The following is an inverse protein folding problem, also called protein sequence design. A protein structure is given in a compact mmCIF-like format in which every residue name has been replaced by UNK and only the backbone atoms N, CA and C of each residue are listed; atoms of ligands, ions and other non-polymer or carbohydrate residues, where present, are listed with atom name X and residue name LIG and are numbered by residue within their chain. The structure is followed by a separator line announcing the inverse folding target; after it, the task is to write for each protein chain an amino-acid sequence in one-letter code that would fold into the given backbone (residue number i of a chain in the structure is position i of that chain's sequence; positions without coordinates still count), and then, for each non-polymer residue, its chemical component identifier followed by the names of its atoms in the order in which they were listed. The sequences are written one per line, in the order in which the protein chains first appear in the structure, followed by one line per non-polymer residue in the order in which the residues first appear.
data_IF_595641486487
#
_entry.id   IF_595641486487
#
_cell.length_a   1.000
_cell.length_b   1.000
_cell.length_c   1.000
_cell.angle_alpha   90.00
_cell.angle_beta   90.00
_cell.angle_gamma   90.00
#
_symmetry.space_group_name_H-M   'P 1'
#
loop_
_entity.id
_entity.type
_entity.pdbx_description
1 polymer ?
#
# COMPACT_ATOMS: atom_id res chain seq x y z
N UNK A 1 4.01 -30.76 22.88
CA UNK A 1 4.05 -28.89 23.14
C UNK A 1 4.29 -28.64 21.68
N UNK A 2 3.60 -27.79 20.82
CA UNK A 2 4.46 -27.95 19.20
C UNK A 2 5.96 -26.82 19.88
N UNK A 3 6.84 -26.90 18.85
CA UNK A 3 7.90 -26.56 19.13
C UNK A 3 8.07 -25.02 18.10
N UNK A 4 7.21 -25.01 17.22
CA UNK A 4 7.52 -23.94 16.10
C UNK A 4 6.95 -22.55 15.74
N UNK A 5 6.31 -21.99 17.39
CA UNK A 5 6.02 -21.00 17.89
C UNK A 5 6.82 -20.02 17.92
N UNK A 6 8.00 -20.76 18.68
CA UNK A 6 9.56 -19.79 18.66
C UNK A 6 10.44 -19.73 17.97
N UNK A 7 10.24 -20.70 16.91
CA UNK A 7 11.65 -20.31 15.63
C UNK A 7 11.23 -18.84 14.52
N UNK A 8 12.21 -18.39 14.47
CA UNK A 8 12.08 -17.15 14.03
C UNK A 8 11.95 -17.21 12.45
N UNK A 9 13.01 -18.68 12.06
CA UNK A 9 12.73 -19.01 10.62
C UNK A 9 11.12 -19.21 10.21
N UNK A 10 10.77 -20.29 10.81
CA UNK A 10 9.61 -20.91 10.49
C UNK A 10 8.12 -19.65 10.99
N UNK A 11 8.54 -18.98 11.66
CA UNK A 11 7.16 -17.68 11.52
C UNK A 11 7.67 -16.61 9.73
N UNK A 12 9.07 -16.68 9.66
CA UNK A 12 9.45 -15.32 8.92
C UNK A 12 8.58 -16.29 7.09
N UNK A 13 8.91 -17.59 7.26
CA UNK A 13 8.52 -18.36 6.08
C UNK A 13 6.68 -18.65 6.00
N UNK A 14 6.73 -18.78 7.10
CA UNK A 14 4.98 -18.81 7.14
C UNK A 14 4.39 -17.41 6.62
N UNK A 15 4.50 -16.48 7.37
CA UNK A 15 4.32 -14.88 6.72
C UNK A 15 4.63 -14.52 6.04
N UNK A 16 5.70 -14.73 5.07
CA UNK A 16 6.41 -14.80 3.69
C UNK A 16 5.27 -15.60 2.36
N UNK A 17 4.91 -16.83 2.84
CA UNK A 17 3.98 -17.53 1.94
C UNK A 17 2.30 -16.61 2.28
N UNK A 18 2.40 -15.93 3.39
CA UNK A 18 0.99 -15.56 3.48
C UNK A 18 0.54 -14.26 3.19
N UNK A 19 1.79 -13.64 3.08
CA UNK A 19 1.93 -12.45 2.02
C UNK A 19 1.95 -12.37 0.42
N UNK A 20 2.40 -13.65 0.34
CA UNK A 20 2.43 -13.67 -1.44
C UNK A 20 1.11 -14.44 -1.11
N UNK A 21 0.51 -15.17 -0.34
CA UNK A 21 -0.94 -15.80 -0.79
C UNK A 21 -2.14 -14.33 -0.78
N UNK A 22 -1.53 -13.54 0.04
CA UNK A 22 -2.78 -12.20 0.19
C UNK A 22 -2.42 -10.85 -1.53
N UNK A 23 -1.05 -11.40 -1.99
CA UNK A 23 -0.54 -10.70 -3.13
C UNK A 23 -1.68 -10.54 -3.80
N UNK A 24 -2.88 -10.22 -4.58
CA UNK A 24 -3.52 -9.53 -5.56
C UNK A 24 -4.64 -11.15 -5.26
N UNK A 25 -5.02 -11.18 -3.67
CA UNK A 25 -6.06 -12.34 -3.74
C UNK A 25 -6.94 -11.30 -2.65
N UNK A 26 -8.33 -11.34 -3.13
CA UNK A 26 -9.19 -10.37 -2.42
C UNK A 26 -9.88 -11.52 -1.95
N UNK A 27 -10.32 -12.54 -2.09
CA UNK A 27 -10.07 -14.45 -1.46
C UNK A 27 -9.85 -14.47 -0.60
N UNK A 28 -8.20 -14.14 -0.60
CA UNK A 28 -7.02 -14.17 0.66
C UNK A 28 -7.50 -13.19 1.91
N UNK A 29 -7.56 -12.08 1.76
CA UNK A 29 -8.17 -11.13 2.88
C UNK A 29 -9.22 -11.16 3.74
N UNK A 30 -10.66 -12.09 2.26
CA UNK A 30 -11.82 -12.56 3.39
C UNK A 30 -11.30 -13.78 4.02
N UNK A 31 -11.13 -14.67 3.87
CA UNK A 31 -10.49 -15.43 4.36
C UNK A 31 -9.62 -15.70 5.67
N UNK A 32 -8.26 -14.95 5.14
CA UNK A 32 -7.78 -14.23 6.49
C UNK A 32 -8.60 -13.36 7.53
N UNK A 33 -9.41 -12.96 7.10
CA UNK A 33 -10.40 -12.20 8.27
C UNK A 33 -10.95 -13.27 8.86
N UNK A 34 -12.17 -13.90 8.10
CA UNK A 34 -12.52 -14.78 8.89
C UNK A 34 -11.86 -16.07 10.08
N UNK A 35 -10.87 -16.29 10.04
CA UNK A 35 -9.91 -16.88 10.73
C UNK A 35 -9.34 -16.71 11.70
N UNK A 36 -9.39 -14.84 11.47
CA UNK A 36 -9.06 -14.20 12.82
C UNK A 36 -7.21 -14.03 12.65
N UNK A 37 -6.64 -14.10 11.21
CA UNK A 37 -5.32 -14.24 10.62
C UNK A 37 -4.54 -13.12 10.90
N UNK A 38 -5.08 -11.55 10.72
CA UNK A 38 -4.42 -10.87 11.48
C UNK A 38 -4.31 -11.00 12.46
N UNK A 39 -4.80 -11.27 14.01
CA UNK A 39 -4.02 -11.65 15.06
C UNK A 39 -3.17 -12.42 15.33
N UNK A 40 -3.10 -13.33 14.64
CA UNK A 40 -1.67 -14.03 14.43
C UNK A 40 -0.42 -13.65 13.91
N UNK A 41 -0.84 -12.85 13.36
CA UNK A 41 0.06 -11.91 12.25
C UNK A 41 1.08 -10.77 13.18
N UNK A 42 -0.23 -10.38 13.68
CA UNK A 42 0.11 -8.90 15.32
C UNK A 42 1.00 -10.03 16.51
N UNK A 43 0.26 -11.01 16.61
CA UNK A 43 1.32 -12.00 17.86
C UNK A 43 2.75 -12.49 17.22
N UNK A 44 2.82 -12.58 15.99
CA UNK A 44 4.13 -12.97 15.55
C UNK A 44 5.19 -11.67 15.58
N UNK A 45 4.43 -10.67 15.21
CA UNK A 45 5.30 -9.35 15.06
C UNK A 45 5.69 -9.43 17.11
N UNK A 46 4.73 -9.31 17.63
CA UNK A 46 4.86 -8.71 19.16
C UNK A 46 5.99 -10.12 19.75
N UNK A 47 5.87 -11.56 19.29
CA UNK A 47 6.54 -12.57 19.50
C UNK A 47 8.26 -12.21 19.21
N UNK A 48 8.20 -11.86 18.09
CA UNK A 48 9.60 -11.63 17.37
C UNK A 48 10.15 -10.39 17.25
N UNK A 49 9.74 -9.21 18.03
CA UNK A 49 10.37 -7.68 17.72
C UNK A 49 11.38 -7.31 17.24
N UNK A 50 12.56 -8.18 17.27
CA UNK A 50 13.89 -7.99 17.00
C UNK A 50 14.59 -8.51 15.61
N UNK A 51 13.41 -9.16 15.05
CA UNK A 51 13.80 -9.93 13.72
C UNK A 51 13.06 -9.14 12.71
N UNK A 52 14.30 -8.89 11.62
CA UNK A 52 13.88 -7.77 10.74
C UNK A 52 13.06 -8.67 9.39
N UNK A 53 13.39 -9.66 9.34
CA UNK A 53 12.80 -11.05 8.55
C UNK A 53 11.04 -11.26 8.55
N UNK A 54 10.82 -11.48 10.33
CA UNK A 54 9.48 -11.46 10.82
C UNK A 54 8.74 -10.26 10.31
N UNK A 55 9.36 -8.98 11.05
CA UNK A 55 8.56 -7.84 10.65
C UNK A 55 8.38 -7.20 9.50
N UNK A 56 9.21 -7.92 8.73
CA UNK A 56 9.15 -7.28 7.20
C UNK A 56 7.93 -7.84 6.58
N UNK A 57 7.84 -9.15 6.98
CA UNK A 57 6.97 -10.50 5.81
C UNK A 57 5.58 -10.21 6.67
N UNK A 58 5.55 -9.57 7.72
CA UNK A 58 4.28 -9.60 8.60
C UNK A 58 3.70 -8.08 8.29
N UNK A 59 4.22 -7.09 8.10
CA UNK A 59 3.54 -5.99 7.41
C UNK A 59 3.83 -6.25 5.72
N UNK A 60 4.38 -6.85 5.55
CA UNK A 60 4.07 -7.12 3.92
C UNK A 60 2.48 -8.16 3.70
N UNK A 61 2.48 -8.80 4.56
CA UNK A 61 0.90 -9.53 4.54
C UNK A 61 -0.29 -8.71 5.04
N UNK A 62 0.46 -7.86 6.24
CA UNK A 62 -1.46 -7.06 6.40
C UNK A 62 -1.02 -5.80 5.87
N UNK A 63 -0.21 -5.15 4.94
CA UNK A 63 -0.30 -4.47 3.53
C UNK A 63 -0.99 -5.16 2.33
N UNK A 64 -0.94 -6.45 1.87
CA UNK A 64 -1.01 -6.71 1.23
C UNK A 64 -2.94 -7.25 1.55
N UNK A 65 -2.70 -7.94 2.56
CA UNK A 65 -4.91 -8.01 3.16
C UNK A 65 -5.06 -6.93 3.43
N UNK A 66 -4.74 -5.75 3.73
CA UNK A 66 -5.76 -4.53 3.96
C UNK A 66 -5.82 -4.28 2.51
N UNK A 67 -6.78 -4.17 2.15
CA UNK A 67 -7.26 -3.48 0.89
C UNK A 67 -8.27 -2.12 1.19
N UNK A 68 -7.56 -1.26 -0.15
CA UNK A 68 -8.31 0.28 0.24
C UNK A 68 -9.99 -0.21 -0.43
N UNK A 69 -10.46 0.75 -0.46
CA UNK A 69 -12.11 0.92 -1.28
C UNK A 69 -11.64 1.67 -3.04
N UNK A 70 -10.66 2.05 -2.90
CA UNK A 70 -9.94 2.21 -4.03
C UNK A 70 -9.32 1.07 -4.72
N UNK A 71 -8.78 0.24 -4.41
CA UNK A 71 -8.23 -1.06 -4.31
C UNK A 71 -9.18 -1.46 -5.31
N UNK A 72 -10.08 -1.81 -4.23
CA UNK A 72 -11.58 -2.62 -4.79
C UNK A 72 -12.95 -2.45 -6.11
N UNK A 73 -12.69 -1.12 -5.79
CA UNK A 73 -13.64 -0.76 -7.24
C UNK A 73 -12.46 -0.42 -8.28
N UNK A 74 -11.32 -0.75 -8.19
CA UNK A 74 -10.58 -0.81 -10.27
C UNK A 74 -10.93 -2.11 -10.69
N UNK A 75 -10.98 -3.22 -9.81
CA UNK A 75 -11.46 -4.44 -10.69
C UNK A 75 -12.30 -5.12 -11.45
N UNK A 76 -12.41 -5.33 -12.56
CA UNK A 76 -13.31 -5.17 -13.78
C UNK A 76 -14.18 -6.55 -13.85
N UNK A 77 -13.18 -7.81 -12.57
CA UNK A 77 -13.77 -8.58 -12.93
C UNK A 77 -14.77 -9.19 -11.77
N UNK A 78 -14.91 -8.49 -11.00
CA UNK A 78 -15.86 -9.08 -9.47
C UNK A 78 -17.07 -8.30 -9.38
N UNK A 79 -18.29 -8.68 -8.60
CA UNK A 79 -19.43 -8.55 -8.77
C UNK A 79 -19.97 -7.53 -7.70
N UNK A 80 -20.58 -6.53 -7.78
CA UNK A 80 -20.88 -5.76 -6.64
C UNK A 80 -21.20 -6.15 -5.28
N UNK A 81 -22.13 -7.14 -5.24
CA UNK A 81 -22.68 -7.92 -4.13
C UNK A 81 -21.12 -8.34 -3.21
N UNK A 82 -20.48 -9.29 -4.33
CA UNK A 82 -18.76 -9.28 -3.52
C UNK A 82 -18.00 -8.48 -3.27
N UNK A 83 -17.45 -7.22 -4.17
CA UNK A 83 -16.84 -5.67 -3.99
C UNK A 83 -17.49 -5.28 -2.10
N UNK A 84 -18.71 -5.43 -2.28
CA UNK A 84 -19.56 -4.82 -0.50
C UNK A 84 -19.22 -5.90 0.30
N UNK A 85 -19.26 -7.33 0.41
CA UNK A 85 -18.58 -8.07 1.20
C UNK A 85 -17.23 -7.61 1.42
N UNK A 86 -16.65 -7.79 0.95
CA UNK A 86 -14.82 -7.09 0.81
C UNK A 86 -14.76 -5.63 1.80
N UNK A 87 -15.32 -5.16 0.88
CA UNK A 87 -15.26 -3.41 1.93
C UNK A 87 -15.73 -3.36 3.02
N UNK A 88 -16.55 -4.18 3.54
CA UNK A 88 -16.86 -4.12 4.98
C UNK A 88 -15.79 -5.40 5.77
N UNK A 89 -15.68 -6.45 5.14
CA UNK A 89 -14.36 -7.31 6.11
C UNK A 89 -13.07 -6.50 5.71
N UNK A 90 -12.44 -5.53 5.00
CA UNK A 90 -11.40 -5.19 4.88
C UNK A 90 -11.60 -3.85 6.10
N UNK A 91 -12.76 -3.20 6.36
CA UNK A 91 -12.95 -2.02 7.37
C UNK A 91 -12.60 -2.47 8.31
N UNK A 92 -13.73 -3.96 9.01
CA UNK A 92 -13.45 -4.40 10.07
C UNK A 92 -11.93 -5.21 10.17
N UNK A 93 -11.35 -5.36 9.60
CA UNK A 93 -10.21 -5.76 9.61
C UNK A 93 -8.88 -4.76 10.18
N UNK A 94 -9.25 -3.66 9.18
CA UNK A 94 -8.73 -2.46 9.65
C UNK A 94 -8.92 -1.70 10.68
N UNK A 95 -10.08 -2.09 11.27
CA UNK A 95 -10.19 -1.67 12.86
C UNK A 95 -9.62 -2.52 13.70
N UNK A 96 -10.18 -3.23 14.14
CA UNK A 96 -9.22 -4.36 14.54
C UNK A 96 -8.19 -4.34 14.26
N UNK A 97 -7.37 -4.57 13.73
CA UNK A 97 -6.04 -3.77 13.28
C UNK A 97 -5.57 -2.58 14.38
N UNK A 98 -5.90 -1.46 13.79
CA UNK A 98 -5.52 -0.06 14.70
C UNK A 98 -6.06 -0.60 16.01
N UNK A 99 -7.19 -0.52 16.16
CA UNK A 99 -7.97 0.12 17.81
C UNK A 99 -7.60 -1.38 18.74
N UNK A 100 -8.02 -2.58 18.57
CA UNK A 100 -8.15 -3.33 19.38
C UNK A 100 -6.36 -4.05 19.44
N UNK A 101 -5.76 -4.05 18.31
CA UNK A 101 -4.75 -4.28 18.56
C UNK A 101 -2.88 -3.61 18.38
N UNK A 102 -3.16 -2.59 18.47
CA UNK A 102 -2.50 -1.27 18.66
C UNK A 102 -1.67 -1.27 17.60
N UNK A 103 -2.18 -1.29 16.16
CA UNK A 103 -1.33 -2.16 15.02
C UNK A 103 -0.34 -1.08 14.39
N UNK A 104 -0.86 0.67 14.45
CA UNK A 104 -0.33 1.43 13.79
C UNK A 104 1.28 1.70 15.03
N UNK A 105 1.09 1.73 16.37
CA UNK A 105 1.76 1.82 17.37
C UNK A 105 3.14 0.50 16.87
N UNK A 106 2.43 -0.35 16.77
CA UNK A 106 3.02 -1.83 16.63
C UNK A 106 4.34 -1.70 15.08
N UNK A 107 3.87 -1.55 14.31
CA UNK A 107 4.49 -0.98 12.86
C UNK A 107 5.74 0.33 12.80
N UNK A 108 4.82 1.09 13.64
CA UNK A 108 6.37 2.52 14.28
C UNK A 108 7.13 2.13 14.98
N UNK A 109 7.11 0.90 15.82
CA UNK A 109 8.02 0.64 16.70
C UNK A 109 8.92 -0.53 15.68
N UNK A 110 8.18 -0.89 15.02
CA UNK A 110 9.17 -1.95 13.78
C UNK A 110 10.03 -1.08 12.97
N UNK A 111 9.51 0.05 12.64
CA UNK A 111 10.37 0.79 11.62
C UNK A 111 11.09 1.58 12.25
N UNK A 112 10.88 1.94 13.71
CA UNK A 112 12.02 2.55 14.30
C UNK A 112 13.13 1.85 14.91
N UNK A 113 12.89 0.52 15.14
CA UNK A 113 13.74 -0.59 15.54
C UNK A 113 14.90 -0.65 14.25
N UNK A 114 14.24 -0.76 12.64
CA UNK A 114 15.64 -1.07 11.63
C UNK A 114 15.24 0.11 10.93
N UNK A 115 15.81 0.90 11.22
CA UNK A 115 15.54 2.81 10.23
C UNK A 115 16.18 2.54 8.78
N UNK A 116 16.97 1.32 8.80
CA UNK A 116 18.22 1.21 7.46
C UNK A 116 17.85 0.24 6.97
N UNK A 117 16.99 -0.68 7.00
CA UNK A 117 16.61 -1.87 6.66
C UNK A 117 15.16 -1.71 5.74
N UNK A 118 15.41 -1.59 4.01
CA UNK A 118 15.05 -0.94 2.92
C UNK A 118 13.55 -1.82 3.02
N UNK A 119 13.55 -3.12 2.74
CA UNK A 119 12.24 -4.00 3.22
C UNK A 119 11.47 -3.68 3.98
N UNK A 120 11.68 -3.31 5.25
CA UNK A 120 11.23 -3.02 6.79
C UNK A 120 10.49 -1.75 6.40
N UNK A 121 10.92 -0.49 6.01
CA UNK A 121 10.51 0.73 5.54
C UNK A 121 9.58 0.59 4.61
N UNK A 122 9.70 0.18 3.69
CA UNK A 122 8.89 -0.22 2.16
C UNK A 122 7.14 -1.27 2.70
N UNK A 123 7.56 -2.11 3.51
CA UNK A 123 6.56 -2.86 3.84
C UNK A 123 5.55 -1.75 4.97
N UNK A 124 6.21 -0.92 6.01
CA UNK A 124 5.70 -0.17 7.35
C UNK A 124 4.76 0.93 6.67
N UNK A 125 5.63 1.45 5.43
CA UNK A 125 5.22 2.85 4.42
C UNK A 125 3.56 1.85 3.79
N UNK A 126 4.03 1.21 3.44
CA UNK A 126 3.05 0.69 2.21
C UNK A 126 1.86 0.28 3.05
N UNK A 127 1.99 -0.36 4.36
CA UNK A 127 0.41 -0.67 5.18
C UNK A 127 -0.46 0.54 5.66
N UNK A 128 0.77 1.58 6.19
CA UNK A 128 0.47 3.12 6.82
C UNK A 128 -0.38 3.66 5.49
N UNK A 129 0.28 3.97 4.82
CA UNK A 129 -0.07 4.86 3.30
C UNK A 129 -1.61 4.04 2.89
N UNK A 130 -1.84 2.71 3.06
CA UNK A 130 -3.15 2.16 3.24
C UNK A 130 -4.03 2.21 3.86
N UNK A 131 -3.89 2.54 5.26
CA UNK A 131 -4.41 2.68 6.89
C UNK A 131 -5.22 4.09 6.48
N UNK A 132 -3.98 5.18 5.82
CA UNK A 132 -4.62 6.63 5.70
C UNK A 132 -5.35 7.04 4.81
N UNK A 133 -6.20 6.13 3.84
CA UNK A 133 -7.31 6.55 3.21
C UNK A 133 -8.58 6.37 4.28
N UNK A 134 -8.01 6.13 5.33
CA UNK A 134 -9.33 6.33 6.32
C UNK A 134 -9.49 7.20 7.37
N UNK A 135 -10.01 8.09 7.23
CA UNK A 135 -10.32 9.31 8.03
C UNK A 135 -9.89 9.13 9.85
N UNK A 136 -10.58 8.03 10.01
CA UNK A 136 -10.96 7.52 11.37
C UNK A 136 -9.68 7.60 11.91
N UNK A 137 -8.37 7.05 11.25
CA UNK A 137 -7.68 6.60 11.95
C UNK A 137 -6.03 7.77 12.07
N UNK A 138 -6.40 8.95 11.64
CA UNK A 138 -5.83 10.24 11.91
C UNK A 138 -5.01 10.62 13.06
N UNK A 139 -6.15 10.27 13.66
CA UNK A 139 -5.72 10.57 15.22
C UNK A 139 -4.81 9.32 15.66
N UNK A 140 -4.62 8.47 15.34
CA UNK A 140 -4.06 7.33 16.29
C UNK A 140 -2.60 7.68 15.47
N UNK A 141 -2.77 7.51 14.09
CA UNK A 141 -1.46 7.89 13.22
C UNK A 141 -0.87 8.88 14.08
N UNK A 142 -1.23 10.46 14.35
CA UNK A 142 -0.19 11.41 14.74
C UNK A 142 -0.05 11.03 15.82
N UNK A 143 -0.88 10.73 16.61
CA UNK A 143 -0.65 10.27 18.40
C UNK A 143 0.66 9.26 18.34
N UNK A 144 0.55 8.05 17.65
CA UNK A 144 1.91 6.80 17.36
C UNK A 144 2.88 7.41 16.83
N UNK A 145 3.15 9.02 16.54
CA UNK A 145 4.72 9.56 15.94
C UNK A 145 4.95 8.25 14.75
N UNK A 146 3.87 7.97 13.91
CA UNK A 146 3.77 7.75 12.58
C UNK A 146 4.55 8.84 11.84
N UNK A 147 3.72 9.62 11.29
CA UNK A 147 4.26 10.96 10.80
C UNK A 147 5.57 11.08 10.83
N UNK A 148 6.26 11.29 12.18
CA UNK A 148 7.53 11.36 12.65
C UNK A 148 8.62 10.08 11.61
N UNK A 149 8.25 8.79 12.16
CA UNK A 149 9.24 8.09 11.40
C UNK A 149 9.03 8.27 9.93
N UNK A 150 7.84 8.23 9.12
CA UNK A 150 7.73 8.46 8.11
C UNK A 150 8.32 9.88 7.18
N UNK A 151 8.26 10.98 8.05
CA UNK A 151 9.36 12.27 7.63
C UNK A 151 10.99 11.51 7.38
N UNK A 152 11.13 10.99 8.39
CA UNK A 152 12.58 10.50 8.70
C UNK A 152 13.70 9.45 7.20
N UNK A 153 12.37 9.20 6.63
CA UNK A 153 12.09 7.53 5.62
C UNK A 153 12.52 8.39 4.41
N UNK A 154 11.73 9.73 4.29
CA UNK A 154 11.90 10.65 3.39
C UNK A 154 13.47 11.16 3.16
N UNK A 155 14.12 11.28 4.09
CA UNK A 155 15.44 11.72 4.43
C UNK A 155 16.60 10.56 3.80
N UNK A 156 15.97 9.88 4.53
CA UNK A 156 17.30 8.75 4.81
C UNK A 156 17.27 7.77 3.12
N UNK A 157 16.16 7.62 2.73
CA UNK A 157 15.71 6.93 1.63
C UNK A 157 15.46 7.76 0.14
N UNK A 158 15.96 8.82 -0.16
CA UNK A 158 16.05 10.09 -1.09
C UNK A 158 15.92 9.69 -2.50
N UNK A 159 17.15 8.41 -2.65
CA UNK A 159 17.25 8.11 -3.74
C UNK A 159 16.08 6.70 -4.61
N UNK A 160 15.33 6.77 -2.98
CA UNK A 160 14.13 5.14 -3.24
C UNK A 160 13.19 5.49 -3.82
N UNK A 161 12.42 5.48 -4.92
CA UNK A 161 11.36 6.12 -5.71
C UNK A 161 10.03 5.46 -5.47
N UNK A 162 10.43 4.45 -5.14
CA UNK A 162 8.63 3.68 -5.02
C UNK A 162 8.53 3.77 -3.07
N UNK A 163 9.79 4.17 -2.42
CA UNK A 163 9.79 3.94 -0.99
C UNK A 163 9.19 5.62 -0.67
N UNK A 164 9.58 6.32 -1.23
CA UNK A 164 9.39 7.73 -1.38
C UNK A 164 7.72 8.18 -1.90
N UNK A 165 7.07 7.22 -2.50
CA UNK A 165 6.36 7.68 -3.92
C UNK A 165 5.19 7.01 -2.27
N UNK A 166 5.00 5.65 -1.44
CA UNK A 166 4.32 5.20 -0.55
C UNK A 166 4.65 6.06 0.97
N UNK A 167 5.76 6.52 1.19
CA UNK A 167 5.84 7.74 2.40
C UNK A 167 5.02 9.15 1.85
N UNK A 168 5.26 9.28 0.42
CA UNK A 168 4.50 10.70 0.25
C UNK A 168 2.79 10.81 0.21
N UNK A 169 2.43 9.45 -0.43
CA UNK A 169 0.72 9.27 0.02
C UNK A 169 0.34 8.94 0.93
N UNK A 170 1.26 8.26 2.18
CA UNK A 170 0.81 8.34 3.81
C UNK A 170 0.88 9.96 3.74
N UNK A 171 1.75 10.80 3.67
CA UNK A 171 1.72 12.28 4.45
C UNK A 171 0.79 12.82 4.02
N UNK A 172 0.37 13.07 2.32
CA UNK A 172 -0.75 13.60 2.04
C UNK A 172 -1.62 13.40 2.04
N UNK A 173 -2.42 12.04 2.70
CA UNK A 173 -3.38 11.60 3.03
C UNK A 173 -4.00 12.22 4.73
N UNK A 174 -2.78 12.43 5.53
CA UNK A 174 -2.68 12.36 6.95
C UNK A 174 -2.78 14.28 7.09
N UNK A 175 -2.34 14.77 6.19
CA UNK A 175 -2.01 15.98 6.46
C UNK A 175 -2.80 16.79 5.72
N UNK A 176 -2.76 16.18 3.88
CA UNK A 176 -3.90 16.95 2.97
C UNK A 176 -5.29 17.29 3.12
N UNK A 177 -5.76 16.03 4.21
CA UNK A 177 -7.73 16.48 4.35
C UNK A 177 -7.74 17.52 5.31
N UNK A 178 -6.64 18.35 5.92
CA UNK A 178 -6.49 19.55 6.94
C UNK A 178 -6.42 21.18 6.17
N UNK A 179 -5.53 20.92 5.30
CA UNK A 179 -5.30 22.09 4.74
C UNK A 179 -6.26 22.26 4.02
N UNK A 180 -7.55 21.75 3.46
CA UNK A 180 -8.32 22.52 2.35
C UNK A 180 -9.47 23.39 3.39
N UNK A 181 -9.61 22.66 4.92
CA UNK A 181 -10.59 22.66 5.74
C UNK A 181 -10.10 24.37 6.51
N UNK A 182 -9.11 24.73 6.75
CA UNK A 182 -8.28 25.53 7.86
C UNK A 182 -7.69 26.78 6.78
N UNK A 183 -7.69 26.75 5.32
CA UNK A 183 -7.48 27.69 4.67
C UNK A 183 -8.46 27.90 3.90
N UNK A 184 -9.80 28.76 4.10
CA UNK A 184 -11.14 28.98 3.85
C UNK A 184 -11.17 29.78 2.87
N UNK A 185 -10.99 28.93 1.52
CA UNK A 185 -11.53 29.23 0.05
C UNK A 185 -13.26 29.93 0.98
N UNK A 186 -13.54 30.73 1.62
CA UNK A 186 -14.93 31.69 1.52
C UNK A 186 -15.10 31.37 -0.30
N UNK A 187 -15.67 30.79 -0.48
CA UNK A 187 -16.34 30.54 -2.32
C UNK A 187 -17.71 31.63 -1.74
N UNK A 188 -17.80 32.40 -1.93
CA UNK A 188 -18.56 33.68 -1.79
C UNK A 188 -19.17 33.05 -3.12
N UNK A 189 -20.38 32.52 -2.55
CA UNK A 189 -21.59 31.84 -2.86
C UNK A 189 -22.71 33.01 -2.97
N UNK A 190 -22.50 34.58 -3.44
CA UNK A 190 -23.25 35.54 -3.41
C UNK A 190 -22.46 36.47 -4.90
N UNK A 191 -22.99 35.50 -5.89
CA UNK A 191 -23.21 36.82 -6.63
C UNK A 191 -24.32 36.11 -7.93
N UNK A 192 -25.89 36.58 -7.23
CA UNK A 192 -26.78 37.33 -8.39
C UNK A 192 -26.78 37.24 -9.94
N UNK A 193 -27.60 36.21 -10.28
CA UNK A 193 -28.41 36.78 -11.26
C UNK A 193 -27.32 37.87 -12.43
N UNK A 194 -26.93 36.98 -13.71
CA UNK A 194 -27.35 37.56 -14.62
C UNK A 194 -28.20 36.22 -15.64
N UNK A 195 -29.00 37.05 -16.49
CA UNK A 195 -30.42 37.37 -17.27
C UNK A 195 -29.64 35.70 -18.45
N UNK A 196 -30.53 35.68 -19.06
CA UNK A 196 -30.89 34.90 -20.80
C UNK A 196 -30.34 35.86 -21.40
N UNK A 197 -29.62 35.02 -22.04
CA UNK A 197 -29.65 35.54 -24.10
C UNK A 197 -29.30 34.20 -24.48
N UNK A 198 -29.83 34.10 -25.42
CA UNK A 198 -30.31 33.21 -26.92
C UNK A 198 -28.90 32.48 -27.78
N UNK A 199 -29.34 31.13 -27.75
CA UNK A 199 -28.82 30.16 -28.74
C UNK A 199 -28.55 30.83 -29.77
N UNK A 200 -27.80 30.70 -30.44
CA UNK A 200 -27.69 30.75 -32.58
C UNK A 200 -26.07 30.73 -32.77
N UNK A 201 -25.87 29.64 -33.73
CA UNK A 201 -24.89 29.60 -34.93
C UNK A 201 -24.11 28.34 -34.16
N UNK A 202 -24.72 26.94 -35.35
CA UNK A 202 -24.35 26.53 -36.26
C UNK A 202 -23.16 26.69 -36.77
N UNK A 203 -21.69 25.89 -36.67
CA UNK A 203 -20.52 25.46 -36.77
C UNK A 203 -20.82 24.15 -37.45
N UNK A 204 -20.81 24.20 -38.65
CA UNK A 204 -20.33 22.93 -39.44
C UNK A 204 -18.67 23.01 -39.61
N UNK A 205 -18.35 21.27 -39.43
CA UNK A 205 -17.34 20.41 -40.42
C UNK A 205 -15.60 21.09 -40.38
N UNK A 206 -14.90 20.31 -39.64
CA UNK A 206 -13.96 19.74 -40.34
C UNK A 206 -13.33 18.50 -39.71
N UNK A 207 -13.50 17.45 -40.74
CA UNK A 207 -12.50 16.24 -40.27
C UNK A 207 -10.95 16.53 -40.57
N UNK A 208 -10.12 16.19 -40.16
CA UNK A 208 -9.01 16.56 -40.44
C UNK A 208 -8.16 14.85 -39.72
N UNK A 209 -8.08 14.09 -40.69
CA UNK A 209 -7.09 12.85 -40.87
C UNK A 209 -6.11 13.12 -40.00
N UNK A 210 -5.75 12.14 -38.81
CA UNK A 210 -3.77 12.02 -38.73
C UNK A 210 -3.70 10.67 -39.11
N UNK A 211 -2.71 11.07 -40.10
CA UNK A 211 -1.86 9.92 -40.80
C UNK A 211 -0.95 9.21 -39.33
N UNK A 212 -1.02 7.68 -39.60
CA UNK A 212 -0.71 6.81 -38.19
C UNK A 212 0.95 6.83 -39.23
N UNK A 213 2.13 7.42 -39.54
CA UNK A 213 3.23 6.87 -39.59
C UNK A 213 3.77 5.64 -39.93
N UNK A 214 4.32 4.94 -39.75
CA UNK A 214 5.02 3.64 -39.17
C UNK A 214 6.61 4.61 -39.26
N UNK A 215 7.27 4.09 -38.78
CA UNK A 215 8.87 3.85 -37.94
C UNK A 215 9.25 2.97 -37.29
N UNK A 216 9.59 1.28 -37.78
CA UNK A 216 11.12 0.98 -37.93
C UNK A 216 11.22 0.07 -37.03
N UNK A 217 11.34 -0.84 -37.22
CA UNK A 217 12.10 -2.16 -36.04
C UNK A 217 13.33 -1.67 -36.70
N UNK A 218 14.30 -1.75 -35.87
CA UNK A 218 16.32 -1.74 -36.03
C UNK A 218 15.83 -3.14 -35.29
N UNK A 219 16.13 -4.10 -35.69
CA UNK A 219 17.10 -5.53 -34.91
C UNK A 219 18.16 -5.32 -35.27
N UNK A 220 19.33 -5.36 -34.38
CA UNK A 220 20.54 -5.86 -34.92
C UNK A 220 21.69 -5.92 -33.28
N UNK A 221 21.67 -7.34 -33.16
CA UNK A 221 23.40 -7.49 -32.67
C UNK A 221 23.11 -8.83 -31.50
N UNK A 222 23.34 -9.93 -31.83
CA UNK A 222 24.61 -10.85 -30.85
C UNK A 222 25.24 -10.21 -30.27
N UNK A 223 25.27 -11.01 -29.39
CA UNK A 223 26.79 -11.52 -28.65
C UNK A 223 26.96 -12.62 -27.47
N UNK A 224 27.56 -14.16 -28.92
CA UNK A 224 27.80 -15.00 -27.85
C UNK A 224 28.85 -14.83 -26.73
N UNK A 225 28.92 -14.99 -25.74
CA UNK A 225 30.08 -15.96 -24.97
C UNK A 225 29.57 -16.84 -24.12
N UNK A 226 29.80 -18.28 -23.67
CA UNK A 226 31.01 -18.62 -22.91
C UNK A 226 30.49 -19.37 -21.58
N UNK A 227 29.68 -20.75 -22.20
CA UNK A 227 29.99 -21.92 -20.91
C UNK A 227 30.98 -21.97 -20.25
N UNK A 228 30.31 -21.52 -18.85
CA UNK A 228 31.68 -22.10 -18.08
C UNK A 228 31.09 -23.17 -17.01
N UNK A 229 31.74 -24.50 -17.03
CA UNK A 229 31.48 -25.52 -16.82
C UNK A 229 32.55 -25.57 -15.41
N UNK A 230 32.37 -25.71 -14.56
CA UNK A 230 33.17 -26.37 -13.11
C UNK A 230 32.67 -27.38 -11.92
N UNK A 231 33.36 -28.48 -12.68
CA UNK A 231 33.24 -29.95 -11.65
C UNK A 231 34.12 -29.22 -10.56
N UNK A 232 33.64 -29.48 -9.34
CA UNK A 232 34.80 -30.06 -8.20
C UNK A 232 34.19 -30.99 -7.67
N UNK A 233 34.46 -32.31 -7.93
CA UNK A 233 35.54 -33.17 -6.72
C UNK A 233 35.16 -33.02 -5.23
N UNK A 234 34.84 -33.76 -4.31
CA UNK A 234 35.17 -34.99 -4.20
C UNK A 234 36.16 -34.47 -2.69
N UNK A 235 35.80 -34.46 -1.49
CA UNK A 235 36.18 -35.17 -0.56
C UNK A 235 35.32 -35.34 0.52
#
# INVERSE_FOLDING_TARGET
MMKWYDDTKIQHFSLGCLALFLYDSWEGSLEVNKIHGIQAIVRAMRSFPRSEDVQESAMLALANGIVTDEDIDYDVGTTDDFKEELKVATREMSKLFVEELDGIALVVNAMTAFPNHQDVQMSGCSLLAKLSHREEFFETMKNTRAVGVVGMILGNFAGDVELIGKATRFMVNVWGTRMVIDVGIVADSDQTSLQDEPNTADTSMEEQEIDNNQSQSASENDEDTATQETAEKEE
#
